data_IF_722820510616
#
_entry.id   IF_722820510616
#
_cell.length_a   1.000
_cell.length_b   1.000
_cell.length_c   1.000
_cell.angle_alpha   90.00
_cell.angle_beta   90.00
_cell.angle_gamma   90.00
#
_symmetry.space_group_name_H-M   'P 1'
#
loop_
_entity.id
_entity.type
_entity.pdbx_description
1 polymer ?
#
# COMPACT_ATOMS: atom_id res chain seq x y z
N UNK A 1 28.23 33.94 -13.03
CA UNK A 1 26.91 33.62 -13.74
C UNK A 1 25.98 33.06 -12.15
N UNK A 2 24.43 33.75 -12.13
CA UNK A 2 23.84 33.23 -10.79
C UNK A 2 23.38 32.27 -11.08
N UNK A 3 23.74 31.21 -10.38
CA UNK A 3 22.97 29.89 -10.17
C UNK A 3 21.32 29.48 -9.89
N UNK A 4 20.44 30.19 -10.99
CA UNK A 4 19.39 29.56 -10.23
C UNK A 4 18.64 28.41 -9.81
N UNK A 5 18.42 28.64 -8.15
CA UNK A 5 18.27 27.44 -7.61
C UNK A 5 16.98 26.93 -8.10
N UNK A 6 16.79 25.95 -8.38
CA UNK A 6 15.76 25.16 -8.79
C UNK A 6 14.34 25.64 -8.01
N UNK A 7 13.49 25.92 -8.18
CA UNK A 7 11.99 26.50 -7.57
C UNK A 7 11.74 25.38 -7.50
N UNK A 8 10.78 24.93 -5.82
CA UNK A 8 10.25 23.81 -5.18
C UNK A 8 8.48 24.92 -4.90
N UNK A 9 7.87 23.81 -5.29
CA UNK A 9 6.36 24.40 -4.90
C UNK A 9 5.79 23.04 -4.42
N UNK A 10 4.83 23.13 -3.80
CA UNK A 10 3.66 22.41 -2.93
C UNK A 10 2.33 22.52 -2.86
N UNK A 11 1.87 21.13 -3.69
CA UNK A 11 0.40 21.48 -3.90
C UNK A 11 -0.28 20.81 -3.48
N UNK A 12 -1.36 21.21 -2.84
CA UNK A 12 -2.30 20.22 -2.13
C UNK A 12 -3.87 19.98 -2.31
N UNK A 13 -4.10 18.86 -2.26
CA UNK A 13 -5.54 18.76 -2.46
C UNK A 13 -6.02 17.56 -1.22
N UNK A 14 -7.81 18.28 -0.89
CA UNK A 14 -8.04 17.73 0.71
C UNK A 14 -9.58 16.87 -0.55
N UNK A 15 -9.12 16.38 -1.34
CA UNK A 15 -9.98 15.67 -2.29
C UNK A 15 -8.88 14.76 -3.30
N UNK A 16 -9.22 13.37 -3.86
CA UNK A 16 -8.45 12.38 -4.79
C UNK A 16 -9.04 13.12 -5.98
N UNK A 17 -10.19 13.37 -6.09
CA UNK A 17 -10.90 14.58 -7.69
C UNK A 17 -10.07 15.51 -8.17
N UNK A 18 -9.37 16.24 -6.74
CA UNK A 18 -9.28 17.49 -6.93
C UNK A 18 -7.30 17.26 -7.49
N UNK A 19 -7.10 16.10 -6.98
CA UNK A 19 -5.58 15.36 -8.06
C UNK A 19 -4.99 15.70 -9.78
N UNK A 20 -4.69 16.85 -9.97
CA UNK A 20 -4.58 16.92 -11.47
C UNK A 20 -3.95 15.80 -12.45
N UNK A 21 -4.33 15.49 -13.69
CA UNK A 21 -4.53 14.86 -14.65
C UNK A 21 -2.60 14.13 -15.02
N UNK A 22 -1.93 15.30 -15.09
CA UNK A 22 -0.59 15.76 -15.05
C UNK A 22 0.30 14.45 -13.61
N UNK A 23 -0.29 14.81 -12.59
CA UNK A 23 0.10 14.06 -11.54
C UNK A 23 -0.26 12.43 -11.63
N UNK A 24 -1.78 12.01 -12.23
CA UNK A 24 -1.73 10.21 -12.02
C UNK A 24 -1.35 9.97 -13.28
N UNK A 25 -0.88 11.11 -14.67
CA UNK A 25 -0.47 10.49 -15.77
C UNK A 25 1.34 10.16 -15.47
N UNK A 26 1.40 10.77 -14.65
CA UNK A 26 3.06 10.83 -13.80
C UNK A 26 2.91 8.96 -13.26
N UNK A 27 1.89 9.17 -12.12
CA UNK A 27 2.03 8.24 -11.84
C UNK A 27 1.99 6.40 -12.64
N UNK A 28 0.67 6.62 -13.40
CA UNK A 28 0.74 5.64 -14.63
C UNK A 28 1.97 4.98 -15.23
N UNK A 29 2.32 6.59 -15.43
CA UNK A 29 4.14 6.05 -16.65
C UNK A 29 4.68 5.40 -15.77
N UNK A 30 4.44 4.92 -14.07
CA UNK A 30 5.35 4.21 -13.38
C UNK A 30 4.80 3.28 -12.39
N UNK A 31 3.82 2.47 -12.98
CA UNK A 31 2.39 1.67 -11.95
C UNK A 31 3.55 1.01 -11.00
N UNK A 32 4.51 0.63 -11.12
CA UNK A 32 5.61 -0.60 -10.14
C UNK A 32 5.81 0.24 -8.99
N UNK A 33 6.26 1.56 -9.37
CA UNK A 33 6.93 2.49 -8.42
C UNK A 33 6.01 3.08 -7.36
N UNK A 34 4.98 3.44 -8.05
CA UNK A 34 3.39 4.12 -7.47
C UNK A 34 2.58 3.21 -7.42
N UNK A 35 2.79 1.59 -6.83
CA UNK A 35 1.84 0.39 -6.93
C UNK A 35 1.11 1.23 -5.69
N UNK A 36 1.80 1.53 -4.57
CA UNK A 36 1.57 1.57 -3.22
C UNK A 36 0.58 2.87 -3.16
N UNK A 37 0.27 3.88 -3.98
CA UNK A 37 -0.22 5.30 -3.93
C UNK A 37 -1.00 4.86 -5.02
N UNK A 38 -0.83 4.82 -6.21
CA UNK A 38 -1.80 4.96 -7.60
C UNK A 38 -3.46 4.01 -7.19
N UNK A 39 -3.12 2.99 -6.88
CA UNK A 39 -4.42 2.03 -6.43
C UNK A 39 -5.15 2.86 -5.63
N UNK A 40 -4.67 3.40 -4.64
CA UNK A 40 -5.68 4.19 -3.39
C UNK A 40 -5.76 5.27 -3.77
N UNK A 41 -5.48 6.09 -4.66
CA UNK A 41 -5.63 7.10 -5.30
C UNK A 41 -6.78 7.12 -6.60
N UNK A 42 -6.66 6.50 -7.67
CA UNK A 42 -7.81 5.87 -8.37
C UNK A 42 -9.00 5.29 -7.82
N UNK A 43 -9.12 4.00 -6.44
CA UNK A 43 -10.15 3.13 -6.00
C UNK A 43 -10.95 4.98 -5.15
N UNK A 44 -10.05 5.61 -4.75
CA UNK A 44 -10.48 6.89 -3.74
C UNK A 44 -11.69 7.72 -4.76
N UNK A 45 -10.59 8.28 -5.81
CA UNK A 45 -11.74 8.95 -6.65
C UNK A 45 -12.80 8.47 -7.80
N UNK A 46 -12.82 6.72 -7.91
CA UNK A 46 -14.15 6.08 -8.34
C UNK A 46 -15.06 6.11 -7.45
N UNK A 47 -14.69 5.87 -5.85
CA UNK A 47 -16.03 6.25 -4.46
C UNK A 47 -16.04 7.37 -4.67
N UNK A 48 -15.55 8.49 -4.80
CA UNK A 48 -15.76 9.91 -4.94
C UNK A 48 -16.61 10.45 -5.65
N UNK A 49 -16.76 9.86 -7.31
CA UNK A 49 -17.67 9.79 -8.40
C UNK A 49 -18.84 9.31 -8.31
N UNK A 50 -18.74 7.99 -7.62
CA UNK A 50 -19.81 6.66 -7.67
C UNK A 50 -20.95 7.37 -6.25
N UNK A 51 -20.17 7.83 -5.07
CA UNK A 51 -21.16 7.73 -3.66
C UNK A 51 -21.21 9.69 -3.69
N UNK A 52 -21.11 10.25 -4.49
CA UNK A 52 -21.04 11.82 -4.40
C UNK A 52 -20.54 12.34 -2.73
N UNK A 53 -20.08 11.57 -1.84
CA UNK A 53 -19.13 12.31 -0.87
C UNK A 53 -17.97 11.60 -0.69
N UNK A 54 -17.36 12.91 -0.66
CA UNK A 54 -16.00 13.12 -0.10
C UNK A 54 -15.58 12.58 0.72
N UNK A 55 -14.87 11.11 1.08
CA UNK A 55 -14.01 10.99 2.18
C UNK A 55 -13.64 12.44 3.12
N UNK A 56 -13.86 12.40 4.54
CA UNK A 56 -13.70 13.70 5.21
C UNK A 56 -11.95 13.50 5.11
N UNK A 57 -11.06 14.37 5.97
CA UNK A 57 -9.43 14.74 6.12
C UNK A 57 -8.35 13.64 5.13
N UNK A 58 -8.89 13.54 3.86
CA UNK A 58 -7.91 13.25 3.02
C UNK A 58 -7.11 14.13 2.25
N UNK A 59 -5.85 13.89 2.66
CA UNK A 59 -4.88 15.32 2.65
C UNK A 59 -3.50 14.51 1.34
N UNK A 60 -3.60 15.04 0.34
CA UNK A 60 -2.63 14.92 -0.98
C UNK A 60 -2.12 15.86 -1.42
N UNK A 61 -0.66 15.55 -1.31
CA UNK A 61 0.54 16.60 -1.22
C UNK A 61 1.23 16.20 -2.47
N UNK A 62 1.85 16.82 -3.38
CA UNK A 62 2.59 16.89 -4.79
C UNK A 62 3.70 18.00 -4.22
N UNK A 63 5.07 17.45 -4.84
CA UNK A 63 6.00 18.10 -4.59
C UNK A 63 6.39 18.28 -6.34
N UNK A 64 6.51 19.51 -6.87
CA UNK A 64 6.93 19.63 -8.13
C UNK A 64 8.14 20.68 -7.92
N UNK A 65 9.02 20.44 -8.50
CA UNK A 65 10.49 21.18 -9.19
C UNK A 65 10.34 21.59 -9.99
N UNK A 66 11.28 22.84 -10.72
CA UNK A 66 11.57 23.37 -11.85
C UNK A 66 13.24 23.77 -11.94
N UNK A 67 13.27 22.82 -12.86
CA UNK A 67 14.78 23.17 -13.34
C UNK A 67 15.04 24.35 -13.69
N UNK A 68 16.25 24.98 -13.95
CA UNK A 68 16.66 26.39 -14.47
C UNK A 68 16.51 26.69 -16.13
N UNK A 69 16.00 25.12 -16.74
CA UNK A 69 15.46 25.66 -17.73
C UNK A 69 13.56 25.68 -17.83
N UNK A 70 13.06 26.17 -16.93
CA UNK A 70 12.29 26.17 -16.85
C UNK A 70 10.72 25.01 -16.48
N UNK A 71 11.53 23.95 -16.68
CA UNK A 71 10.67 22.27 -17.32
C UNK A 71 10.46 21.95 -15.61
N UNK A 72 9.34 21.76 -15.32
CA UNK A 72 8.38 21.28 -13.82
C UNK A 72 8.54 19.64 -14.13
N UNK A 73 9.12 19.20 -13.20
CA UNK A 73 9.10 17.64 -13.13
C UNK A 73 8.31 17.51 -11.51
N UNK A 74 7.38 16.32 -11.35
CA UNK A 74 6.93 16.11 -10.06
C UNK A 74 8.28 14.62 -9.54
N UNK A 75 8.26 15.79 -8.15
CA UNK A 75 9.86 14.80 -7.16
C UNK A 75 8.97 13.86 -6.50
N UNK A 76 7.78 13.93 -5.59
CA UNK A 76 7.10 13.60 -4.73
C UNK A 76 5.74 13.19 -4.61
N UNK A 77 5.17 12.53 -4.06
CA UNK A 77 3.39 12.31 -4.05
C UNK A 77 3.64 11.54 -2.77
N UNK A 78 2.82 12.74 -1.96
CA UNK A 78 2.30 12.13 -0.29
C UNK A 78 0.92 11.85 -0.23
N UNK A 79 0.38 10.61 -0.08
CA UNK A 79 -0.97 10.12 0.46
C UNK A 79 -1.29 10.07 2.60
N UNK A 80 -2.18 11.03 2.61
CA UNK A 80 -2.39 10.95 4.32
C UNK A 80 -3.81 10.79 3.88
N UNK A 81 -4.32 9.21 3.68
CA UNK A 81 -5.99 9.10 3.56
C UNK A 81 -6.33 8.05 5.14
N UNK A 82 -8.01 7.72 4.69
CA UNK A 82 -8.22 7.06 5.57
C UNK A 82 -9.00 5.72 4.74
N UNK A 83 -9.08 4.76 5.25
CA UNK A 83 -9.64 3.40 4.67
C UNK A 83 -10.53 3.22 5.09
N UNK A 84 -11.90 2.55 4.81
CA UNK A 84 -13.50 2.27 5.64
C UNK A 84 -13.03 1.72 6.89
N UNK A 85 -12.56 1.32 7.98
CA UNK A 85 -12.22 1.03 9.06
C UNK A 85 -10.62 1.27 9.61
N UNK A 86 -9.75 2.12 9.02
CA UNK A 86 -8.36 2.68 9.79
C UNK A 86 -8.15 3.66 9.22
N UNK A 87 -7.51 4.72 9.68
CA UNK A 87 -6.60 6.01 9.14
C UNK A 87 -5.33 5.10 8.39
N UNK A 88 -5.06 5.44 6.93
CA UNK A 88 -3.79 4.85 6.89
C UNK A 88 -2.36 5.26 7.32
N UNK A 89 -1.02 4.95 7.36
CA UNK A 89 0.71 5.42 7.33
C UNK A 89 -0.08 6.31 6.29
N UNK A 90 1.27 7.57 6.35
CA UNK A 90 1.26 8.60 5.39
C UNK A 90 2.46 7.66 4.28
N UNK A 91 2.29 7.38 2.97
CA UNK A 91 2.94 6.85 2.11
C UNK A 91 3.41 8.09 0.99
N UNK A 92 4.71 7.79 1.27
CA UNK A 92 5.38 8.80 0.17
C UNK A 92 6.04 7.91 -0.81
N UNK A 93 5.71 8.44 -1.93
CA UNK A 93 6.08 7.98 -3.47
C UNK A 93 7.20 8.84 -3.98
N UNK A 94 8.29 8.91 -4.44
CA UNK A 94 9.45 9.12 -5.29
C UNK A 94 9.20 8.64 -6.35
N UNK A 95 8.76 9.61 -7.08
CA UNK A 95 8.28 9.87 -8.91
C UNK A 95 9.81 9.75 -9.40
N UNK A 96 11.06 10.77 -8.86
CA UNK A 96 12.35 10.61 -9.87
C UNK A 96 12.99 9.34 -9.31
N UNK A 97 14.35 9.67 -9.70
CA UNK A 97 15.18 8.34 -9.20
C UNK A 97 15.80 9.07 -8.10
N UNK A 98 15.91 8.41 -6.58
CA UNK A 98 16.34 9.07 -5.71
C UNK A 98 17.78 8.87 -5.66
N UNK A 99 18.58 8.83 -6.61
CA UNK A 99 20.03 8.82 -7.04
C UNK A 99 20.56 10.23 -7.10
N UNK A 100 20.00 11.51 -6.53
CA UNK A 100 19.79 12.34 -6.57
C UNK A 100 20.42 13.07 -4.65
N UNK A 101 21.69 13.64 -4.39
CA UNK A 101 21.72 13.44 -3.33
C UNK A 101 21.05 14.12 -2.47
N UNK A 102 21.26 14.00 -1.23
CA UNK A 102 20.70 13.66 -0.07
C UNK A 102 19.53 15.08 0.42
N UNK A 103 20.89 16.41 0.20
CA UNK A 103 20.33 17.53 0.25
C UNK A 103 19.65 17.95 -0.85
N UNK A 104 18.60 17.17 -1.98
CA UNK A 104 18.18 17.97 -2.81
C UNK A 104 16.79 17.35 -2.29
N UNK A 105 16.91 16.14 -1.37
CA UNK A 105 15.98 15.02 -0.78
C UNK A 105 15.23 15.79 0.33
N UNK A 106 16.17 16.30 1.02
CA UNK A 106 15.95 17.09 2.48
C UNK A 106 15.21 18.23 2.25
N UNK A 107 15.75 19.00 1.24
CA UNK A 107 14.94 20.48 1.02
C UNK A 107 13.62 20.08 0.75
N UNK A 108 13.23 19.07 -0.13
CA UNK A 108 12.31 19.14 -0.78
C UNK A 108 10.59 18.70 0.14
N UNK A 109 11.16 17.02 1.05
CA UNK A 109 10.75 16.49 2.56
C UNK A 109 10.52 17.85 3.42
N UNK A 110 11.51 18.36 4.03
CA UNK A 110 11.07 19.14 4.48
C UNK A 110 9.88 20.53 4.09
N UNK A 111 9.89 20.87 2.58
CA UNK A 111 8.79 21.62 2.73
C UNK A 111 7.19 20.48 2.79
N UNK A 112 7.63 19.23 2.36
CA UNK A 112 6.17 18.63 2.19
C UNK A 112 5.64 18.28 3.91
N UNK A 113 6.78 17.93 4.53
CA UNK A 113 6.21 18.11 6.38
C UNK A 113 5.99 19.73 6.72
N UNK A 114 6.46 20.27 6.74
CA UNK A 114 6.02 21.70 6.73
C UNK A 114 4.20 21.99 6.00
N UNK A 115 4.31 21.93 4.61
CA UNK A 115 2.41 22.12 4.50
C UNK A 115 1.84 20.63 5.11
N UNK A 116 2.48 19.62 5.50
CA UNK A 116 1.19 18.25 6.04
C UNK A 116 0.87 19.07 7.14
N UNK A 117 1.71 19.71 8.08
CA UNK A 117 1.73 20.20 9.34
C UNK A 117 0.54 21.07 9.24
N UNK A 118 0.24 22.26 8.50
CA UNK A 118 -0.76 23.25 8.59
C UNK A 118 -2.02 22.62 7.85
N UNK A 119 -1.83 21.04 7.15
CA UNK A 119 -3.18 20.77 6.91
C UNK A 119 -3.90 19.12 8.03
N UNK A 120 -3.18 18.84 8.60
CA UNK A 120 -3.51 17.87 9.59
C UNK A 120 -2.77 18.38 11.11
N UNK A 121 -3.51 17.85 12.00
CA UNK A 121 -3.00 17.46 13.26
C UNK A 121 -2.25 16.46 13.52
N UNK A 122 -0.79 17.02 14.09
CA UNK A 122 0.61 16.22 14.48
C UNK A 122 0.15 14.76 14.71
N UNK A 123 -0.74 14.27 15.49
CA UNK A 123 -1.14 13.27 15.73
C UNK A 123 -2.21 11.79 14.37
N UNK A 124 -2.06 13.12 13.72
CA UNK A 124 -2.97 11.97 12.01
C UNK A 124 -0.95 11.00 11.86
N UNK A 125 0.12 11.71 11.99
CA UNK A 125 0.92 11.19 11.16
C UNK A 125 1.75 10.34 12.64
N UNK A 126 1.36 8.70 12.74
CA UNK A 126 2.05 7.96 13.22
C UNK A 126 2.80 6.76 12.76
N UNK A 127 2.43 6.73 11.18
CA UNK A 127 3.49 6.24 10.96
C UNK A 127 3.85 6.28 9.75
N UNK A 128 4.91 6.42 8.50
CA UNK A 128 5.08 6.75 7.65
C UNK A 128 6.11 5.42 6.98
N UNK A 129 5.46 4.99 5.45
CA UNK A 129 5.78 4.28 4.64
C UNK A 129 6.56 4.91 3.22
N UNK A 130 7.73 4.80 3.20
CA UNK A 130 8.41 5.41 1.74
C UNK A 130 10.44 4.84 1.70
N UNK A 131 10.61 4.81 0.85
CA UNK A 131 11.79 3.88 0.91
C UNK A 131 12.71 4.67 1.77
N UNK A 132 13.85 4.21 2.62
CA UNK A 132 14.41 4.31 3.83
C UNK A 132 14.83 5.92 3.94
N UNK A 133 15.77 6.35 3.33
CA UNK A 133 16.26 7.61 3.06
C UNK A 133 15.14 8.68 2.86
N UNK A 134 14.07 8.79 2.35
CA UNK A 134 12.87 9.74 2.73
C UNK A 134 11.96 9.63 3.36
N UNK A 135 11.78 8.19 4.35
CA UNK A 135 10.92 7.77 5.57
C UNK A 135 12.17 8.51 6.54
N UNK A 136 13.67 8.48 7.19
CA UNK A 136 14.31 9.05 8.01
C UNK A 136 14.15 10.79 7.39
N UNK A 137 14.24 11.02 6.56
CA UNK A 137 14.64 12.41 6.30
C UNK A 137 13.03 13.03 7.16
N UNK A 138 12.22 12.52 6.18
CA UNK A 138 10.55 13.23 6.99
C UNK A 138 10.34 12.93 8.21
N UNK A 139 10.65 12.18 8.42
CA UNK A 139 10.48 11.37 9.92
C UNK A 139 11.20 12.51 11.05
N UNK A 140 12.40 12.74 10.30
CA UNK A 140 13.32 13.91 10.77
C UNK A 140 12.62 15.44 11.00
N UNK A 141 12.44 16.06 10.01
CA UNK A 141 11.76 17.35 9.82
C UNK A 141 10.49 17.17 10.13
N UNK A 142 9.29 16.20 10.30
CA UNK A 142 8.40 16.14 11.12
C UNK A 142 8.64 16.06 12.41
N UNK A 143 9.49 15.34 12.94
CA UNK A 143 9.88 15.76 14.62
C UNK A 143 10.65 16.86 15.21
N UNK A 144 10.85 17.32 14.08
CA UNK A 144 11.65 18.78 14.95
C UNK A 144 10.74 19.39 14.02
N UNK A 145 9.01 19.97 13.73
CA UNK A 145 8.27 20.58 13.44
C UNK A 145 7.39 20.76 14.25
N UNK A 146 6.72 19.16 14.62
CA UNK A 146 5.91 19.36 16.25
C UNK A 146 5.95 18.69 17.39
N UNK A 147 7.63 18.92 17.50
CA UNK A 147 7.87 18.15 18.67
C UNK A 147 8.35 17.06 19.55
N UNK A 148 7.33 16.10 18.48
CA UNK A 148 6.57 15.05 18.76
C UNK A 148 8.12 13.64 18.47
N UNK A 149 9.00 12.91 19.31
CA UNK A 149 9.81 12.38 19.29
C UNK A 149 8.84 11.15 18.43
N UNK A 150 10.55 10.49 17.42
CA UNK A 150 10.13 9.24 17.07
C UNK A 150 9.79 7.91 18.07
N UNK A 151 9.08 7.12 17.50
CA UNK A 151 8.90 5.90 18.87
C UNK A 151 10.46 5.20 18.93
N UNK A 152 10.41 4.31 20.85
CA UNK A 152 11.07 3.61 21.02
C UNK A 152 12.35 3.09 20.32
N UNK A 153 11.50 2.40 19.53
CA UNK A 153 11.72 1.37 18.24
C UNK A 153 11.41 2.38 16.93
N UNK A 154 11.93 3.15 16.13
CA UNK A 154 11.25 3.65 15.18
C UNK A 154 10.87 3.01 13.42
N UNK A 155 11.69 1.82 13.77
CA UNK A 155 11.53 1.27 12.46
C UNK A 155 10.38 -0.12 12.63
N UNK A 156 9.42 -0.12 12.22
CA UNK A 156 8.50 -0.91 12.16
C UNK A 156 9.09 -2.34 11.79
N UNK A 157 9.31 -2.13 10.23
CA UNK A 157 9.92 -3.22 9.01
C UNK A 157 10.05 -2.77 8.42
N UNK A 158 10.95 -3.46 7.30
CA UNK A 158 11.65 -2.74 6.19
C UNK A 158 10.45 -3.89 5.24
N UNK A 159 10.30 -3.16 4.30
CA UNK A 159 9.11 -3.91 3.02
C UNK A 159 10.05 -3.86 2.10
N UNK A 160 10.02 -4.84 1.27
CA UNK A 160 10.35 -5.69 -0.29
C UNK A 160 9.35 -5.43 -1.21
N UNK A 161 9.59 -4.53 -2.30
CA UNK A 161 8.44 -5.00 -3.41
C UNK A 161 9.36 -5.72 -4.42
N UNK A 162 8.39 -7.01 -4.74
CA UNK A 162 9.15 -8.08 -5.52
C UNK A 162 8.16 -7.94 -6.65
N UNK A 163 8.96 -8.30 -7.90
CA UNK A 163 7.92 -7.67 -9.21
C UNK A 163 8.19 -8.91 -10.19
N UNK A 164 6.91 -9.95 -10.29
CA UNK A 164 6.70 -10.90 -11.52
C UNK A 164 5.96 -10.25 -12.96
N UNK A 165 6.11 -11.12 -13.78
CA UNK A 165 6.00 -10.84 -15.35
C UNK A 165 5.32 -12.65 -15.30
N UNK A 166 4.36 -12.94 -16.33
CA UNK A 166 4.34 -13.91 -16.90
C UNK A 166 5.56 -14.41 -17.78
N UNK A 167 6.41 -13.92 -18.25
CA UNK A 167 7.80 -14.11 -18.57
C UNK A 167 9.10 -14.56 -17.64
N UNK A 168 8.82 -13.65 -16.11
CA UNK A 168 9.90 -14.18 -14.98
C UNK A 168 9.67 -15.35 -14.14
N UNK A 169 8.30 -15.55 -14.44
CA UNK A 169 7.35 -17.26 -13.55
C UNK A 169 8.33 -17.94 -13.70
N UNK A 170 8.99 -18.78 -13.63
CA UNK A 170 9.54 -20.33 -13.45
C UNK A 170 8.25 -21.33 -13.04
N UNK A 171 8.71 -22.05 -13.92
CA UNK A 171 7.49 -23.47 -13.82
C UNK A 171 7.73 -23.97 -12.52
N UNK A 172 6.90 -24.54 -11.64
CA UNK A 172 7.29 -25.09 -10.44
C UNK A 172 7.45 -26.56 -10.44
N UNK A 173 8.59 -26.56 -9.65
CA UNK A 173 9.13 -27.99 -9.51
C UNK A 173 8.49 -29.32 -8.61
N UNK A 174 7.41 -28.33 -7.97
CA UNK A 174 6.43 -29.21 -7.11
C UNK A 174 5.63 -29.42 -8.22
N UNK A 175 5.11 -31.23 -7.91
CA UNK A 175 4.02 -32.08 -8.60
C UNK A 175 2.76 -30.84 -7.40
N UNK A 176 1.33 -31.23 -8.52
CA UNK A 176 0.19 -30.40 -7.95
C UNK A 176 0.08 -30.90 -6.39
N UNK A 177 -0.63 -29.92 -5.82
CA UNK A 177 -0.90 -30.96 -4.61
C UNK A 177 -2.58 -31.78 -4.73
N UNK A 178 -2.49 -32.86 -4.38
CA UNK A 178 -3.52 -33.51 -4.46
C UNK A 178 -4.34 -32.73 -3.42
N UNK A 179 -5.55 -32.71 -3.66
CA UNK A 179 -6.71 -32.51 -2.61
C UNK A 179 -6.95 -31.04 -2.34
N UNK A 180 -5.91 -30.15 -3.07
CA UNK A 180 -6.08 -28.28 -2.50
C UNK A 180 -6.94 -27.96 -4.32
N UNK A 181 -7.60 -27.17 -4.09
CA UNK A 181 -8.31 -26.38 -4.58
C UNK A 181 -7.63 -24.89 -4.72
N UNK A 182 -7.41 -24.20 -5.55
CA UNK A 182 -7.26 -22.98 -5.61
C UNK A 182 -8.40 -22.34 -6.05
N UNK A 183 -8.91 -21.39 -5.87
CA UNK A 183 -9.88 -20.71 -6.15
C UNK A 183 -10.55 -19.02 -5.80
N UNK A 184 -10.95 -18.06 -6.57
CA UNK A 184 -11.45 -17.38 -5.73
C UNK A 184 -12.31 -17.33 -4.41
N UNK A 185 -12.57 -16.98 -2.96
CA UNK A 185 -13.19 -16.94 -2.23
C UNK A 185 -14.44 -16.79 -2.02
N UNK A 186 -15.65 -17.20 -1.95
CA UNK A 186 -17.06 -16.90 -1.83
C UNK A 186 -18.05 -16.79 -0.43
N UNK A 187 -18.91 -15.93 -0.72
CA UNK A 187 -19.13 -15.35 0.69
C UNK A 187 -19.45 -16.43 1.53
N UNK A 188 -19.36 -18.23 1.28
CA UNK A 188 -19.96 -19.21 2.13
C UNK A 188 -18.51 -19.22 2.95
N UNK A 189 -16.80 -18.62 2.30
CA UNK A 189 -15.62 -18.97 2.97
C UNK A 189 -15.74 -17.30 4.16
N UNK A 190 -16.84 -16.92 3.86
CA UNK A 190 -16.12 -15.64 5.09
C UNK A 190 -16.29 -15.52 6.41
N UNK A 191 -16.41 -17.10 7.27
CA UNK A 191 -15.77 -16.72 8.27
C UNK A 191 -14.31 -17.71 8.26
N UNK A 192 -13.76 -18.70 7.54
CA UNK A 192 -12.44 -19.57 7.59
C UNK A 192 -11.49 -18.27 7.39
N UNK A 193 -11.60 -17.53 6.05
CA UNK A 193 -11.22 -15.99 5.93
C UNK A 193 -11.09 -15.11 7.16
N UNK A 194 -11.93 -14.88 8.05
CA UNK A 194 -11.82 -14.27 8.74
C UNK A 194 -10.66 -14.49 9.53
N UNK A 195 -11.11 -15.56 10.09
CA UNK A 195 -10.09 -16.66 11.20
C UNK A 195 -8.66 -16.10 10.86
N UNK A 196 -8.27 -16.56 9.49
CA UNK A 196 -7.03 -16.29 8.53
C UNK A 196 -6.50 -15.03 8.79
N UNK A 197 -7.40 -13.94 8.28
CA UNK A 197 -7.54 -12.73 8.79
C UNK A 197 -6.76 -12.09 10.03
N UNK A 198 -7.30 -12.64 10.88
CA UNK A 198 -7.34 -12.69 12.37
C UNK A 198 -5.77 -12.94 13.05
N UNK A 199 -5.49 -13.92 12.03
CA UNK A 199 -4.32 -14.75 12.42
C UNK A 199 -3.23 -14.36 12.26
N UNK A 200 -3.89 -13.73 10.95
CA UNK A 200 -2.19 -12.59 9.81
C UNK A 200 -2.29 -11.31 10.66
N UNK A 201 -3.13 -10.96 11.17
CA UNK A 201 -3.22 -9.73 12.06
C UNK A 201 -2.95 -9.49 13.72
N UNK A 202 -2.50 -10.83 13.64
CA UNK A 202 -2.34 -11.46 15.18
C UNK A 202 -0.55 -11.07 15.52
N UNK A 203 -0.19 -11.53 13.95
CA UNK A 203 1.16 -11.84 13.78
C UNK A 203 1.99 -10.72 13.49
N UNK A 204 1.05 -9.43 13.49
CA UNK A 204 1.26 -7.77 13.01
C UNK A 204 1.11 -6.81 13.76
N UNK A 205 1.10 -6.95 15.20
CA UNK A 205 1.46 -5.96 16.29
C UNK A 205 2.11 -4.62 15.46
N UNK A 206 1.49 -3.43 15.75
CA UNK A 206 0.47 -3.04 16.24
C UNK A 206 -0.78 -3.31 15.58
N UNK A 207 -0.34 -3.72 14.21
CA UNK A 207 -1.83 -3.44 13.53
C UNK A 207 -2.76 -4.74 13.74
N UNK A 208 -3.08 -4.72 15.23
CA UNK A 208 -3.86 -6.05 15.45
C UNK A 208 -5.66 -5.75 15.03
N UNK A 209 -6.32 -6.98 15.01
CA UNK A 209 -7.82 -6.76 14.79
C UNK A 209 -8.54 -7.87 15.64
N UNK A 210 -9.37 -7.16 15.86
CA UNK A 210 -10.20 -8.03 16.83
C UNK A 210 -11.21 -9.06 15.63
N UNK A 211 -11.37 -10.42 16.26
CA UNK A 211 -12.47 -11.29 15.40
C UNK A 211 -13.02 -10.69 14.64
N UNK A 212 -14.28 -9.75 14.75
CA UNK A 212 -15.37 -8.99 14.32
C UNK A 212 -14.54 -8.04 13.30
N UNK A 213 -13.21 -7.11 13.32
CA UNK A 213 -12.92 -6.23 12.72
C UNK A 213 -12.71 -7.47 11.45
N UNK A 214 -11.43 -8.75 11.96
CA UNK A 214 -11.20 -9.68 10.85
C UNK A 214 -12.22 -10.25 9.72
N UNK A 215 -13.37 -10.46 9.99
CA UNK A 215 -14.50 -10.56 9.34
C UNK A 215 -14.75 -9.60 8.56
N UNK A 216 -15.31 -8.56 8.77
CA UNK A 216 -15.57 -7.61 8.13
C UNK A 216 -14.53 -7.38 7.49
N UNK A 217 -13.25 -7.82 7.72
CA UNK A 217 -12.37 -7.16 6.23
C UNK A 217 -12.76 -8.48 5.38
N UNK A 218 -12.60 -9.29 5.88
CA UNK A 218 -13.22 -10.76 4.92
C UNK A 218 -14.32 -10.65 4.15
N UNK A 219 -15.28 -10.23 4.62
CA UNK A 219 -16.58 -9.99 3.86
C UNK A 219 -16.25 -8.86 2.57
N UNK A 220 -15.50 -7.80 3.22
CA UNK A 220 -15.03 -6.73 2.07
C UNK A 220 -14.70 -7.18 0.97
N UNK A 221 -13.04 -7.84 1.39
CA UNK A 221 -12.33 -8.72 -0.03
C UNK A 221 -12.96 -9.77 -0.95
N UNK A 222 -14.07 -10.27 -0.05
CA UNK A 222 -14.71 -11.48 -0.70
C UNK A 222 -15.59 -10.57 -1.49
N UNK A 223 -16.40 -9.47 -1.08
CA UNK A 223 -17.02 -8.72 -1.95
C UNK A 223 -17.03 -8.28 -2.84
N UNK A 224 -14.98 -7.93 -2.85
CA UNK A 224 -14.51 -7.17 -3.48
C UNK A 224 -13.90 -8.08 -5.34
N UNK A 225 -14.22 -9.18 -4.83
CA UNK A 225 -12.95 -10.06 -5.85
C UNK A 225 -12.03 -10.22 -5.39
N UNK A 226 -11.38 -9.83 -4.24
CA UNK A 226 -10.08 -9.46 -3.85
C UNK A 226 -9.17 -10.68 -2.89
N UNK A 227 -9.36 -11.38 -2.63
CA UNK A 227 -8.80 -12.68 -2.09
C UNK A 227 -9.55 -13.58 -2.27
N UNK A 228 -8.41 -15.05 -2.80
CA UNK A 228 -8.61 -16.16 -3.29
C UNK A 228 -8.05 -17.38 -2.27
N UNK A 229 -8.18 -18.79 -2.19
CA UNK A 229 -8.33 -19.12 -0.86
C UNK A 229 -7.42 -20.59 -1.52
N UNK A 230 -6.58 -21.83 -0.68
CA UNK A 230 -6.65 -22.68 -1.25
C UNK A 230 -7.47 -23.95 -0.17
N UNK A 231 -8.64 -24.28 -0.30
CA UNK A 231 -9.81 -25.02 0.07
C UNK A 231 -8.57 -26.45 0.07
N UNK A 232 -8.61 -27.19 0.99
CA UNK A 232 -7.99 -28.62 1.17
C UNK A 232 -8.93 -29.79 1.88
N UNK A 233 -9.40 -30.92 0.90
CA UNK A 233 -10.21 -31.52 1.09
C UNK A 233 -9.59 -33.11 1.43
N UNK A 234 -9.70 -33.67 2.77
CA UNK A 234 -9.37 -34.19 3.68
C UNK A 234 -10.42 -35.38 3.38
N UNK A 235 -10.48 -37.39 3.04
CA UNK A 235 -11.73 -37.88 3.27
C UNK A 235 -11.84 -38.16 4.37
N UNK A 236 -13.34 -38.17 4.91
CA UNK A 236 -14.02 -38.20 6.02
C UNK A 236 -14.10 -36.74 6.55
N UNK A 237 -13.37 -35.58 6.10
CA UNK A 237 -13.34 -34.03 6.63
C UNK A 237 -14.23 -33.11 6.00
N UNK A 238 -14.70 -32.26 6.73
CA UNK A 238 -14.83 -31.33 6.12
C UNK A 238 -14.13 -30.57 5.26
N UNK A 239 -13.94 -29.58 3.84
CA UNK A 239 -13.02 -28.80 3.29
C UNK A 239 -12.92 -27.51 4.31
N UNK A 240 -11.59 -27.35 4.35
CA UNK A 240 -11.25 -26.37 5.28
C UNK A 240 -10.04 -25.67 4.46
N UNK A 241 -10.08 -23.81 4.55
CA UNK A 241 -8.86 -23.24 4.23
C UNK A 241 -7.50 -23.35 4.45
N UNK A 242 -6.97 -23.82 3.82
CA UNK A 242 -4.97 -23.79 4.38
C UNK A 242 -4.42 -22.74 4.60
N UNK A 243 -4.65 -21.97 3.01
CA UNK A 243 -4.26 -20.52 3.00
C UNK A 243 -4.87 -19.57 2.17
N UNK A 244 -4.53 -18.15 2.31
CA UNK A 244 -5.37 -17.09 1.32
C UNK A 244 -4.19 -16.29 0.82
N UNK A 245 -4.57 -15.68 -0.27
CA UNK A 245 -4.17 -14.36 -0.97
C UNK A 245 -5.01 -13.95 -1.12
N UNK A 246 -4.33 -11.73 -0.73
CA UNK A 246 -5.27 -11.35 -0.89
C UNK A 246 -4.41 -10.06 -2.05
N UNK A 247 -5.07 -9.55 -2.77
CA UNK A 247 -5.15 -8.86 -3.96
C UNK A 247 -5.49 -7.53 -4.11
N UNK A 248 -4.90 -6.86 -3.25
CA UNK A 248 -5.79 -5.47 -2.81
C UNK A 248 -5.24 -3.91 -3.18
N UNK A 249 -4.62 -3.89 -4.35
CA UNK A 249 -3.69 -3.04 -4.89
C UNK A 249 -3.36 -3.09 -6.38
N UNK A 250 -4.37 -2.87 -7.09
CA UNK A 250 -4.70 -3.36 -8.41
C UNK A 250 -4.70 -1.95 -9.19
N UNK A 251 -3.86 -1.38 -10.25
CA UNK A 251 -4.59 -0.70 -11.28
C UNK A 251 -4.16 -1.24 -12.70
N UNK A 252 -4.66 -1.00 -13.58
CA UNK A 252 -4.74 -1.34 -15.21
C UNK A 252 -3.58 -2.09 -15.47
N UNK A 253 -2.36 -1.77 -15.05
CA UNK A 253 -1.20 -2.50 -15.36
C UNK A 253 -0.53 -3.32 -14.40
N UNK A 254 -0.96 -3.01 -13.43
CA UNK A 254 -0.21 -4.15 -12.22
C UNK A 254 -0.70 -4.26 -10.75
N UNK A 255 -1.13 -5.53 -10.91
CA UNK A 255 -2.06 -6.19 -8.99
C UNK A 255 -0.79 -6.54 -8.18
N UNK A 256 -1.06 -6.25 -7.17
CA UNK A 256 0.06 -6.42 -5.97
C UNK A 256 -0.70 -7.42 -5.05
N UNK A 257 0.28 -8.56 -4.43
CA UNK A 257 -0.14 -8.92 -3.06
C UNK A 257 -0.10 -8.80 -2.40
N UNK A 258 -0.97 -8.53 -1.21
CA UNK A 258 -1.20 -7.67 -0.10
C UNK A 258 -0.92 -8.45 1.31
N UNK A 259 -1.58 -9.83 0.88
CA UNK A 259 -1.59 -10.80 1.98
C UNK A 259 -1.74 -12.13 1.37
N UNK A 260 -0.45 -12.75 2.40
CA UNK A 260 -0.42 -14.31 2.23
C UNK A 260 -0.15 -14.49 3.46
N UNK A 261 -0.88 -15.47 4.05
CA UNK A 261 -1.08 -16.06 5.14
C UNK A 261 -1.49 -17.75 5.09
N UNK A 262 -0.86 -18.21 5.50
CA UNK A 262 -1.13 -19.81 5.54
C UNK A 262 -1.52 -20.70 6.98
N UNK A 263 -2.39 -20.60 7.45
CA UNK A 263 -2.88 -21.52 8.55
C UNK A 263 -1.53 -22.29 9.39
N UNK A 264 -0.94 -22.71 10.70
CA UNK A 264 -0.15 -23.02 11.07
C UNK A 264 0.05 -24.42 10.82
N UNK A 265 -1.18 -25.25 10.98
CA UNK A 265 -0.98 -26.83 10.45
C UNK A 265 -0.70 -26.96 9.32
N UNK A 266 -0.99 -26.01 7.90
CA UNK A 266 -0.44 -26.01 6.47
C UNK A 266 0.49 -25.16 6.12
N UNK A 267 1.44 -25.13 7.27
CA UNK A 267 2.82 -24.16 7.49
C UNK A 267 3.67 -25.10 6.41
N UNK A 268 4.68 -24.42 5.40
CA UNK A 268 5.71 -25.64 4.69
C UNK A 268 5.19 -26.72 3.80
N UNK A 269 4.31 -27.16 3.16
CA UNK A 269 3.73 -28.09 2.98
C UNK A 269 3.49 -27.34 1.09
N UNK A 270 3.90 -26.27 0.90
CA UNK A 270 3.45 -25.35 -0.50
C UNK A 270 2.06 -25.24 -0.51
N UNK A 271 1.37 -25.27 -0.17
CA UNK A 271 -0.24 -24.20 -0.11
C UNK A 271 0.09 -23.18 -0.20
N UNK A 272 0.85 -22.33 -0.21
CA UNK A 272 0.91 -20.82 -0.26
C UNK A 272 1.52 -20.40 -1.69
N UNK A 273 2.14 -21.37 -1.93
CA UNK A 273 3.15 -21.59 -3.15
C UNK A 273 2.38 -21.69 -4.06
N UNK A 274 1.25 -22.99 -4.28
CA UNK A 274 0.40 -23.14 -4.87
C UNK A 274 -0.65 -22.14 -5.12
N UNK A 275 -0.89 -21.57 -4.37
CA UNK A 275 -2.11 -20.20 -4.48
C UNK A 275 -1.35 -19.10 -5.06
N UNK A 276 -0.26 -18.26 -4.75
CA UNK A 276 0.28 -17.74 -5.17
C UNK A 276 0.16 -17.55 -6.53
N UNK A 277 0.97 -19.03 -7.29
CA UNK A 277 1.19 -18.97 -8.65
C UNK A 277 -0.27 -19.04 -9.43
N UNK A 278 -0.95 -19.68 -8.79
CA UNK A 278 -2.55 -19.45 -9.19
C UNK A 278 -3.59 -17.89 -9.59
N UNK A 279 -2.74 -17.26 -8.29
CA UNK A 279 -3.28 -16.09 -8.56
C UNK A 279 -2.26 -15.19 -9.63
N UNK A 280 -1.02 -15.30 -9.31
CA UNK A 280 0.15 -14.75 -10.42
C UNK A 280 -0.29 -15.19 -11.71
N UNK A 281 -0.96 -16.31 -12.40
CA UNK A 281 -0.88 -17.18 -13.86
C UNK A 281 -2.11 -16.12 -14.45
#
# INVERSE_FOLDING_TARGET
MPSSTPSIVMSSYSSPGQVVEGVLRTLRASPCRSNILLPLLEKAREEELSQQTAVPNQVWIVCTSTDPAGKASIDFVLSCTQGPSKTYPIFIVPIMNCSTGTEYVRKRLAKMAHELFHKVQPGRVFSVFAPDVVTDIFCGEWAQLTGIGLAHNPVYYHAWFMRCTPASLKPSARPGLIGCQSRLATAEDASLVGDLCYQFALDSPPFVLTQWEARKEADLLIKKEEVWVCEVAMEGKRATIASIVAVTRSCKKVAAITKVYTHPDWRMKGYAENLVRHVTT
#
